data_IF_817469311996
#
_entry.id   IF_817469311996
#
_cell.length_a   1.000
_cell.length_b   1.000
_cell.length_c   1.000
_cell.angle_alpha   90.00
_cell.angle_beta   90.00
_cell.angle_gamma   90.00
#
_symmetry.space_group_name_H-M   'P 1'
#
loop_
_entity.id
_entity.type
_entity.pdbx_description
1 polymer ?
#
# COMPACT_ATOMS: atom_id res chain seq x y z
N UNK A 1 6.89 15.44 -14.51
CA UNK A 1 6.99 13.99 -13.11
C UNK A 1 6.69 14.65 -11.64
N UNK A 2 8.58 14.37 -12.03
CA UNK A 2 9.17 14.63 -10.44
C UNK A 2 7.72 15.94 -9.12
N UNK A 3 7.02 17.40 -9.49
CA UNK A 3 6.31 17.94 -9.01
C UNK A 3 5.01 16.86 -8.81
N UNK A 4 4.60 16.52 -9.86
CA UNK A 4 3.72 15.67 -9.79
C UNK A 4 3.62 14.71 -8.65
N UNK A 5 4.37 13.87 -8.66
CA UNK A 5 4.93 12.35 -8.49
C UNK A 5 5.03 12.93 -6.37
N UNK A 6 5.66 14.30 -6.13
CA UNK A 6 6.09 14.77 -4.83
C UNK A 6 4.00 15.62 -4.44
N UNK A 7 3.78 16.09 -5.69
CA UNK A 7 2.52 15.98 -4.49
C UNK A 7 1.33 15.06 -4.53
N UNK A 8 1.57 13.79 -5.51
CA UNK A 8 0.67 12.85 -4.87
C UNK A 8 1.42 12.69 -3.76
N UNK A 9 2.45 12.25 -3.51
CA UNK A 9 3.24 11.22 -2.14
C UNK A 9 2.87 12.25 -0.70
N UNK A 10 2.50 13.73 -1.08
CA UNK A 10 1.45 14.58 -0.39
C UNK A 10 0.54 13.71 0.37
N UNK A 11 -0.23 14.24 -0.80
CA UNK A 11 -2.27 13.64 -0.75
C UNK A 11 -2.03 11.42 -0.13
N UNK A 12 -1.21 10.96 -0.41
CA UNK A 12 -0.92 9.54 -0.16
C UNK A 12 -0.93 9.65 1.44
N UNK A 13 0.07 10.64 2.26
CA UNK A 13 0.19 10.95 3.53
C UNK A 13 -0.60 11.60 3.99
N UNK A 14 -1.42 12.64 3.80
CA UNK A 14 -2.45 13.16 4.12
C UNK A 14 -3.95 12.02 4.59
N UNK A 15 -3.93 11.36 3.58
CA UNK A 15 -5.02 10.65 3.53
C UNK A 15 -4.20 9.43 4.73
N UNK A 16 -3.26 8.75 4.39
CA UNK A 16 -2.75 7.86 5.27
C UNK A 16 -3.18 8.03 6.94
N UNK A 17 -2.86 9.69 7.06
CA UNK A 17 -2.77 9.97 9.03
C UNK A 17 -4.56 10.20 8.97
N UNK A 18 -5.05 10.11 7.81
CA UNK A 18 -6.51 10.47 8.30
C UNK A 18 -7.70 9.28 8.64
N UNK A 19 -6.73 7.98 7.76
CA UNK A 19 -7.28 6.59 7.95
C UNK A 19 -7.05 6.04 9.47
N UNK A 20 -5.38 6.29 9.84
CA UNK A 20 -5.19 6.15 11.27
C UNK A 20 -5.55 6.86 12.58
N UNK A 21 -6.17 8.21 12.35
CA UNK A 21 -7.04 8.57 13.10
C UNK A 21 -8.12 8.20 13.73
N UNK A 22 -8.82 7.19 12.81
CA UNK A 22 -9.98 6.33 13.26
C UNK A 22 -10.08 4.72 13.49
N UNK A 23 -8.30 4.57 13.25
CA UNK A 23 -7.77 3.19 13.63
C UNK A 23 -7.59 2.81 15.35
N UNK A 24 -8.09 2.18 15.89
CA UNK A 24 -7.34 1.91 16.95
C UNK A 24 -7.10 0.26 17.68
N UNK A 25 -7.38 -0.97 16.74
CA UNK A 25 -6.71 -1.78 16.72
C UNK A 25 -5.56 -2.10 15.80
N UNK A 26 -4.56 -3.00 15.76
CA UNK A 26 -3.12 -3.03 15.09
C UNK A 26 -4.20 -3.85 13.72
N UNK A 27 -4.89 -4.48 14.10
CA UNK A 27 -5.52 -4.64 12.45
C UNK A 27 -6.51 -3.77 11.99
N UNK A 28 -6.96 -2.44 12.81
CA UNK A 28 -7.27 -1.81 11.55
C UNK A 28 -6.63 -0.89 10.94
N UNK A 29 -5.42 -0.31 12.17
CA UNK A 29 -4.22 0.15 11.18
C UNK A 29 -3.36 -0.47 10.21
N UNK A 30 -3.64 -1.88 10.02
CA UNK A 30 -2.79 -2.70 9.02
C UNK A 30 -3.98 -1.95 7.58
N UNK A 31 -5.36 -2.42 8.18
CA UNK A 31 -6.36 -2.18 7.24
C UNK A 31 -5.74 -0.56 6.57
N UNK A 32 -6.16 0.34 7.53
CA UNK A 32 -5.76 1.95 7.31
C UNK A 32 -4.99 2.17 6.30
N UNK A 33 -3.77 1.23 5.85
CA UNK A 33 -2.76 1.51 4.88
C UNK A 33 -3.56 1.09 3.63
N UNK A 34 -4.43 -0.01 3.53
CA UNK A 34 -4.70 -0.13 2.17
C UNK A 34 -6.06 0.54 2.14
N UNK A 35 -6.51 1.20 2.73
CA UNK A 35 -7.75 1.94 2.81
C UNK A 35 -7.23 3.62 2.22
N UNK A 36 -6.31 3.82 2.78
CA UNK A 36 -5.58 4.98 2.22
C UNK A 36 -4.72 4.98 0.61
N UNK A 37 -4.14 3.51 0.14
CA UNK A 37 -3.55 3.60 -0.79
C UNK A 37 -4.81 3.04 -1.87
N UNK A 38 -6.40 2.96 -1.23
CA UNK A 38 -7.17 2.88 -2.70
C UNK A 38 -8.40 3.55 -2.37
N UNK A 39 -8.19 5.08 -1.18
CA UNK A 39 -8.23 6.00 -1.71
C UNK A 39 -9.44 6.51 -2.81
N UNK A 40 -10.51 6.71 -3.10
CA UNK A 40 -11.01 6.95 -4.79
C UNK A 40 -10.30 8.64 -5.03
N UNK A 41 -9.66 9.52 -4.33
CA UNK A 41 -9.26 11.05 -4.28
C UNK A 41 -7.78 10.32 -4.99
N UNK A 42 -6.69 9.39 -5.01
CA UNK A 42 -6.08 8.71 -4.88
C UNK A 42 -5.83 7.46 -5.95
N UNK A 43 -7.16 6.70 -6.02
CA UNK A 43 -6.67 5.27 -6.88
C UNK A 43 -7.94 6.06 -8.07
N UNK A 44 -6.76 6.12 -9.00
CA UNK A 44 -7.79 6.25 -10.34
C UNK A 44 -6.72 6.17 -11.33
N UNK A 45 -7.59 5.32 -12.39
CA UNK A 45 -6.91 5.10 -13.49
C UNK A 45 -5.37 5.87 -13.91
N UNK A 46 -5.73 7.25 -14.22
CA UNK A 46 -4.60 8.45 -14.45
C UNK A 46 -3.44 7.95 -13.21
N UNK A 47 -3.92 8.22 -11.98
CA UNK A 47 -2.65 8.06 -10.84
C UNK A 47 -2.11 6.77 -10.86
N UNK A 48 -3.33 5.82 -11.54
CA UNK A 48 -2.16 4.51 -11.18
C UNK A 48 -1.28 4.30 -12.39
N UNK A 49 -1.93 4.66 -13.44
CA UNK A 49 -0.75 4.75 -15.03
C UNK A 49 0.64 5.92 -14.35
N UNK A 50 0.22 7.33 -14.42
CA UNK A 50 1.35 8.03 -13.57
C UNK A 50 2.53 7.15 -12.47
N UNK A 51 1.82 6.54 -11.51
CA UNK A 51 2.79 5.62 -10.82
C UNK A 51 3.18 4.53 -11.34
N UNK A 52 3.00 4.32 -12.07
CA UNK A 52 3.78 3.10 -13.34
C UNK A 52 4.44 3.46 -14.12
N UNK A 53 4.38 4.65 -14.74
CA UNK A 53 5.45 5.72 -15.37
C UNK A 53 6.56 5.99 -15.17
N UNK A 54 6.05 6.01 -13.55
CA UNK A 54 6.90 6.39 -12.71
C UNK A 54 8.57 6.06 -12.10
N UNK A 55 7.67 4.75 -12.21
CA UNK A 55 8.38 2.95 -11.42
C UNK A 55 9.11 2.65 -12.86
N UNK A 56 8.84 2.75 -14.04
CA UNK A 56 9.63 2.46 -14.54
C UNK A 56 10.90 3.82 -15.32
N UNK A 57 10.39 5.17 -14.86
CA UNK A 57 11.74 5.99 -14.89
C UNK A 57 12.37 6.14 -13.83
N UNK A 58 11.69 5.91 -12.60
CA UNK A 58 13.01 6.29 -11.38
C UNK A 58 14.52 5.74 -11.59
N UNK A 59 14.25 4.51 -11.74
CA UNK A 59 15.84 4.01 -11.91
C UNK A 59 16.81 4.79 -12.96
N UNK A 60 16.23 5.51 -13.65
CA UNK A 60 17.53 6.49 -14.45
C UNK A 60 17.21 7.69 -14.16
N UNK A 61 17.12 8.07 -13.20
CA UNK A 61 16.67 9.33 -12.81
C UNK A 61 17.09 9.96 -11.10
N UNK A 62 18.65 10.13 -10.99
CA UNK A 62 18.73 9.92 -9.26
C UNK A 62 17.50 10.88 -8.39
N UNK A 63 17.30 11.92 -8.91
CA UNK A 63 16.25 12.71 -7.83
C UNK A 63 15.12 11.91 -8.13
N UNK A 64 14.03 11.08 -8.77
CA UNK A 64 13.25 10.68 -8.92
C UNK A 64 13.46 9.41 -8.14
N UNK A 65 14.35 8.58 -8.18
CA UNK A 65 14.91 7.38 -7.40
C UNK A 65 15.01 7.80 -6.12
N UNK A 66 15.86 9.15 -5.47
CA UNK A 66 15.61 9.46 -3.79
C UNK A 66 13.84 9.60 -3.81
N UNK A 67 13.20 9.76 -4.83
CA UNK A 67 11.39 10.14 -3.99
C UNK A 67 11.34 8.56 -3.90
N UNK A 68 11.45 7.79 -5.01
CA UNK A 68 10.70 6.51 -4.94
C UNK A 68 11.19 5.53 -3.60
N UNK A 69 12.79 5.95 -3.21
CA UNK A 69 13.59 5.25 -2.14
C UNK A 69 12.54 5.17 -1.23
N UNK A 70 12.36 6.77 -0.70
CA UNK A 70 11.74 7.29 0.39
C UNK A 70 10.25 6.58 0.70
N UNK A 71 9.58 7.04 -0.57
CA UNK A 71 8.26 6.01 -0.36
C UNK A 71 8.29 4.93 -0.25
N UNK A 72 8.90 3.76 -0.38
CA UNK A 72 9.22 2.55 -0.45
C UNK A 72 9.63 2.41 1.45
N UNK A 73 10.54 3.52 1.75
CA UNK A 73 11.01 2.91 3.05
C UNK A 73 9.60 3.29 4.54
N UNK A 74 9.11 4.61 3.61
CA UNK A 74 7.86 4.81 4.50
C UNK A 74 6.71 3.73 4.67
N UNK A 75 6.23 2.95 3.37
CA UNK A 75 5.60 1.79 3.09
C UNK A 75 6.03 0.76 4.00
N UNK A 76 7.65 0.55 3.99
CA UNK A 76 7.72 -0.45 4.91
C UNK A 76 7.62 -0.51 6.14
N UNK A 77 7.92 0.95 6.35
CA UNK A 77 7.78 1.36 7.85
C UNK A 77 6.19 1.11 8.15
N UNK A 78 5.23 1.66 7.53
CA UNK A 78 4.27 1.17 7.92
C UNK A 78 3.50 0.14 8.18
N UNK A 79 3.81 -0.78 7.14
CA UNK A 79 3.85 -2.00 7.52
C UNK A 79 4.29 -3.41 8.55
N UNK A 80 5.57 -3.08 8.75
CA UNK A 80 5.99 -2.98 9.88
C UNK A 80 5.34 -2.77 11.36
N UNK A 81 5.29 -1.59 11.43
CA UNK A 81 4.66 -0.93 12.45
C UNK A 81 3.80 -1.36 12.90
N UNK A 82 2.75 -1.89 11.99
CA UNK A 82 1.20 -2.41 11.81
C UNK A 82 1.23 -4.21 11.97
N UNK A 83 2.34 -4.78 11.64
CA UNK A 83 2.27 -6.04 11.18
C UNK A 83 2.87 -6.56 12.67
N UNK A 84 3.96 -5.65 13.58
CA UNK A 84 4.74 -6.28 14.94
C UNK A 84 3.46 -6.57 15.94
N UNK A 85 3.05 -6.27 16.07
CA UNK A 85 2.08 -6.76 17.45
C UNK A 85 0.90 -7.92 16.63
N UNK A 86 0.91 -8.41 15.61
CA UNK A 86 -0.02 -9.02 14.53
C UNK A 86 0.31 -10.07 14.20
N UNK A 87 1.52 -10.64 14.21
CA UNK A 87 1.97 -11.71 13.59
C UNK A 87 3.84 -12.18 14.50
N UNK A 88 4.10 -13.40 14.63
CA UNK A 88 6.13 -13.37 15.18
C UNK A 88 6.25 -12.92 14.22
N UNK A 89 7.35 -12.46 15.04
CA UNK A 89 8.36 -11.32 13.89
C UNK A 89 9.29 -12.48 13.08
N UNK A 90 9.89 -13.95 13.19
CA UNK A 90 10.12 -14.11 12.08
C UNK A 90 9.51 -14.15 10.93
N UNK A 91 7.22 -14.22 10.77
CA UNK A 91 7.15 -13.68 9.54
C UNK A 91 6.65 -12.44 9.01
N UNK A 92 7.00 -11.64 9.93
CA UNK A 92 6.63 -10.22 9.78
C UNK A 92 6.85 -9.78 8.00
N UNK A 93 8.53 -9.86 7.95
CA UNK A 93 9.03 -9.42 6.68
C UNK A 93 8.60 -10.10 5.64
N UNK A 94 7.92 -11.55 5.91
CA UNK A 94 7.33 -12.53 4.93
C UNK A 94 5.73 -12.24 4.81
N UNK A 95 5.14 -11.03 5.72
CA UNK A 95 3.88 -11.20 5.18
C UNK A 95 3.94 -9.80 5.07
N UNK A 96 4.74 -8.88 5.41
CA UNK A 96 4.93 -7.56 4.84
C UNK A 96 5.09 -7.58 3.31
N UNK A 97 6.28 -8.10 3.08
CA UNK A 97 6.25 -8.79 1.72
C UNK A 97 5.16 -8.95 0.60
N UNK A 98 4.57 -10.03 0.64
CA UNK A 98 3.25 -10.55 0.17
C UNK A 98 1.90 -8.99 0.50
N UNK A 99 2.13 -8.52 1.49
CA UNK A 99 0.52 -7.51 1.22
C UNK A 99 1.30 -6.68 0.52
N UNK A 100 2.18 -5.87 0.50
CA UNK A 100 2.81 -4.85 -0.86
C UNK A 100 2.99 -5.43 -2.12
N UNK A 101 3.49 -6.70 -2.56
CA UNK A 101 2.95 -7.24 -3.81
C UNK A 101 1.47 -7.27 -4.47
N UNK A 102 0.73 -7.84 -3.33
CA UNK A 102 -0.59 -7.39 -3.56
C UNK A 102 -1.12 -6.10 -3.79
N UNK A 103 -0.65 -5.05 -2.98
CA UNK A 103 -1.25 -3.36 -3.66
C UNK A 103 -0.75 -3.41 -5.18
N UNK A 104 0.69 -3.77 -4.78
CA UNK A 104 1.96 -2.77 -5.93
C UNK A 104 0.68 -3.58 -7.52
N UNK A 105 0.59 -5.26 -7.31
CA UNK A 105 -1.00 -5.68 -7.99
C UNK A 105 -1.79 -4.90 -8.80
N UNK A 106 -2.45 -4.82 -7.76
CA UNK A 106 -3.64 -4.11 -7.84
C UNK A 106 -3.36 -2.86 -8.40
N UNK A 107 -2.63 -1.67 -8.15
CA UNK A 107 -2.10 -0.39 -8.80
C UNK A 107 -1.72 -0.91 -10.02
N UNK A 108 -1.04 -1.61 -10.45
CA UNK A 108 -0.30 -2.35 -12.17
C UNK A 108 -1.62 -2.78 -12.65
N UNK A 109 -2.91 -3.52 -11.84
CA UNK A 109 -4.11 -4.06 -12.85
C UNK A 109 -5.13 -2.58 -13.46
N UNK A 110 -5.11 -1.86 -12.09
CA UNK A 110 -5.56 -0.97 -12.68
C UNK A 110 -5.32 0.19 -13.76
N UNK A 111 -3.81 0.30 -13.90
CA UNK A 111 -3.21 1.29 -15.12
C UNK A 111 -3.19 0.56 -16.29
N UNK A 112 -3.30 -1.00 -16.33
CA UNK A 112 -3.20 -1.70 -17.77
C UNK A 112 -4.76 -2.01 -18.04
N UNK A 113 -5.79 -1.64 -17.37
CA UNK A 113 -7.24 -1.72 -17.52
C UNK A 113 -8.08 -0.44 -17.97
N UNK A 114 -8.26 -0.25 -19.42
CA UNK A 114 -9.77 0.58 -19.71
C UNK A 114 -10.85 0.46 -18.51
N UNK A 115 -10.74 -0.25 -17.82
CA UNK A 115 -12.18 -0.70 -16.55
C UNK A 115 -11.56 -0.25 -15.36
N UNK A 116 -12.49 0.81 -14.64
CA UNK A 116 -12.79 1.20 -13.34
C UNK A 116 -12.82 -0.24 -12.79
N UNK A 117 -11.48 -0.29 -11.81
CA UNK A 117 -11.70 -1.04 -10.54
C UNK A 117 -12.20 -0.09 -9.21
N UNK A 118 -13.71 -0.65 -9.08
CA UNK A 118 -13.89 0.09 -8.05
C UNK A 118 -13.05 0.20 -6.87
N UNK A 119 -12.80 0.95 -5.98
CA UNK A 119 -12.09 1.35 -4.72
C UNK A 119 -12.73 0.80 -3.78
N UNK A 120 -13.95 0.68 -3.75
CA UNK A 120 -14.74 -0.38 -2.62
C UNK A 120 -14.61 -1.86 -2.60
N UNK A 121 -14.56 -2.28 -3.72
CA UNK A 121 -14.25 -3.60 -4.39
C UNK A 121 -12.50 -4.09 -3.81
N UNK A 122 -11.58 -2.92 -4.48
CA UNK A 122 -9.96 -3.24 -3.78
C UNK A 122 -9.94 -3.06 -2.24
N UNK A 123 -10.56 -2.80 -1.63
CA UNK A 123 -10.70 -2.06 -0.50
C UNK A 123 -11.09 -3.80 0.46
N UNK A 124 -12.38 -4.22 -0.03
CA UNK A 124 -12.88 -5.34 0.70
C UNK A 124 -12.10 -6.92 -0.02
N UNK A 125 -11.32 -6.76 -1.31
CA UNK A 125 -10.34 -7.63 -1.34
C UNK A 125 -9.26 -7.59 -0.30
N UNK A 126 -8.70 -6.56 -0.26
CA UNK A 126 -7.56 -6.24 0.87
C UNK A 126 -8.07 -7.08 2.37
N UNK A 127 -9.34 -6.72 2.78
CA UNK A 127 -10.02 -6.85 4.08
C UNK A 127 -9.88 -8.59 4.12
N UNK A 128 -10.11 -9.05 3.02
CA UNK A 128 -10.22 -10.69 2.89
C UNK A 128 -9.08 -11.21 2.95
N UNK A 129 -7.73 -10.51 2.26
CA UNK A 129 -6.43 -10.62 2.38
C UNK A 129 -5.77 -10.66 3.51
N UNK A 130 -5.88 -9.57 4.45
CA UNK A 130 -5.16 -9.49 5.67
C UNK A 130 -6.08 -10.83 6.29
N UNK A 131 -7.10 -10.90 6.58
CA UNK A 131 -8.17 -11.99 7.31
C UNK A 131 -7.20 -13.38 6.91
N UNK A 132 -7.14 -14.20 5.85
CA UNK A 132 -6.59 -15.03 4.96
C UNK A 132 -5.10 -15.01 5.92
N UNK A 133 -4.06 -13.77 5.87
CA UNK A 133 -2.73 -14.01 6.14
C UNK A 133 -2.22 -14.17 7.67
N UNK A 134 -3.73 -13.41 8.29
CA UNK A 134 -4.09 -13.41 9.42
C UNK A 134 -4.41 -14.69 9.84
N UNK A 135 -4.88 -15.37 9.56
CA UNK A 135 -5.80 -16.74 10.42
C UNK A 135 -4.18 -17.90 10.85
N UNK A 136 -4.84 -18.70 11.65
CA UNK A 136 -4.21 -19.57 12.21
C UNK A 136 -3.31 -20.36 12.12
N UNK A 137 -3.90 -20.41 10.67
CA UNK A 137 -2.68 -21.50 9.68
C UNK A 137 -1.63 -21.56 9.31
N UNK A 138 -1.34 -19.39 9.14
CA UNK A 138 -0.17 -19.03 8.79
C UNK A 138 0.41 -18.38 10.22
N UNK A 139 -0.74 -18.06 11.29
CA UNK A 139 0.12 -17.33 12.29
C UNK A 139 0.24 -18.18 13.57
N UNK A 140 0.35 -19.77 13.41
CA UNK A 140 0.40 -20.47 14.96
C UNK A 140 -0.05 -21.63 15.05
N UNK A 141 1.22 -22.15 15.09
CA UNK A 141 1.87 -23.41 15.93
C UNK A 141 3.25 -23.50 16.02
N UNK A 142 3.93 -22.62 17.22
CA UNK A 142 4.95 -23.36 18.05
C UNK A 142 5.11 -23.64 19.55
#
# INVERSE_FOLDING_TARGET
MFETMRHLLRILRATHKQYLEFAFHPKDRLLAIFDAHFDPKFFTPQHCSFWVQFWSVAPYSAHLERLHRINQSRVKSHFHAELAPLVPAPFCETMRRILQSYLDGVWLSVAQSDREMDPQHARQEARVLIELVLSKEFGGSI
#
